data_IF_429887001241
#
_entry.id   IF_429887001241
#
_cell.length_a   1.000
_cell.length_b   1.000
_cell.length_c   1.000
_cell.angle_alpha   90.00
_cell.angle_beta   90.00
_cell.angle_gamma   90.00
#
_symmetry.space_group_name_H-M   'P 1'
#
loop_
_entity.id
_entity.type
_entity.pdbx_description
1 polymer ?
#
# COMPACT_ATOMS: atom_id res chain seq x y z
N UNK A 1 -34.82 0.04 -32.00
CA UNK A 1 -34.46 0.74 -31.03
C UNK A 1 -34.71 -0.39 -30.18
N UNK A 2 -33.77 -1.10 -29.73
CA UNK A 2 -33.94 -2.62 -28.88
C UNK A 2 -33.50 -2.11 -27.37
N UNK A 3 -34.42 -1.68 -26.36
CA UNK A 3 -34.54 -1.40 -25.17
C UNK A 3 -33.23 -2.81 -24.56
N UNK A 4 -32.34 -2.21 -24.59
CA UNK A 4 -31.79 -2.94 -23.79
C UNK A 4 -32.75 -3.14 -22.22
N UNK A 5 -33.00 -4.18 -21.76
CA UNK A 5 -33.48 -4.52 -20.71
C UNK A 5 -32.18 -4.28 -19.35
N UNK A 6 -32.40 -3.84 -18.58
CA UNK A 6 -31.94 -3.36 -17.66
C UNK A 6 -31.30 -4.22 -16.81
N UNK A 7 -30.33 -5.38 -16.59
CA UNK A 7 -29.97 -6.55 -15.86
C UNK A 7 -29.52 -5.62 -14.55
N UNK A 8 -30.77 -5.30 -13.47
CA UNK A 8 -30.52 -5.13 -12.36
C UNK A 8 -29.31 -5.29 -11.60
N UNK A 9 -28.13 -4.53 -11.14
CA UNK A 9 -27.56 -5.11 -9.95
C UNK A 9 -26.76 -6.18 -9.50
N UNK A 10 -26.74 -7.18 -10.05
CA UNK A 10 -26.16 -8.16 -10.27
C UNK A 10 -24.11 -7.80 -9.78
N UNK A 11 -23.63 -7.24 -8.88
CA UNK A 11 -22.79 -7.12 -8.71
C UNK A 11 -21.54 -8.54 -8.55
N UNK A 12 -20.69 -8.88 -9.36
CA UNK A 12 -20.34 -10.80 -9.39
C UNK A 12 -19.70 -10.63 -7.94
N UNK A 13 -19.87 -11.84 -7.38
CA UNK A 13 -19.12 -11.76 -6.20
C UNK A 13 -17.41 -11.73 -6.03
N UNK A 14 -17.12 -12.10 -7.06
CA UNK A 14 -15.45 -11.91 -6.96
C UNK A 14 -14.86 -10.26 -7.27
N UNK A 15 -15.61 -9.70 -7.65
CA UNK A 15 -15.20 -7.95 -7.83
C UNK A 15 -15.76 -7.28 -6.71
N UNK A 16 -16.93 -8.00 -6.04
CA UNK A 16 -17.20 -7.35 -4.50
C UNK A 16 -15.82 -7.75 -3.79
N UNK A 17 -15.52 -9.02 -3.66
CA UNK A 17 -14.26 -9.20 -3.03
C UNK A 17 -13.03 -8.97 -3.25
N UNK A 18 -13.16 -8.00 -4.33
CA UNK A 18 -11.82 -7.93 -4.86
C UNK A 18 -11.94 -6.27 -4.80
N UNK A 19 -12.96 -5.29 -4.80
CA UNK A 19 -12.96 -4.29 -4.15
C UNK A 19 -13.13 -4.02 -3.15
N UNK A 20 -13.45 -4.84 -1.86
CA UNK A 20 -13.35 -4.74 -0.58
C UNK A 20 -11.69 -5.73 0.06
N UNK A 21 -11.04 -5.84 -0.81
CA UNK A 21 -9.77 -5.94 -0.38
C UNK A 21 -8.75 -5.20 -0.58
N UNK A 22 -9.37 -3.91 -2.08
CA UNK A 22 -8.61 -2.92 -1.90
C UNK A 22 -9.01 -1.99 -0.67
N UNK A 23 -9.92 -2.09 -0.52
CA UNK A 23 -10.25 -1.21 0.36
C UNK A 23 -9.63 -1.14 1.72
N UNK A 24 -9.64 -2.71 1.78
CA UNK A 24 -9.15 -3.12 3.65
C UNK A 24 -7.62 -2.54 3.51
N UNK A 25 -7.30 -2.95 2.05
CA UNK A 25 -5.44 -3.15 1.80
C UNK A 25 -5.33 -1.04 2.05
N UNK A 26 -6.15 -0.46 0.89
CA UNK A 26 -5.88 0.63 1.31
C UNK A 26 -5.75 1.41 2.52
N UNK A 27 -6.64 0.77 3.54
CA UNK A 27 -6.63 1.55 4.99
C UNK A 27 -5.25 1.10 5.51
N UNK A 28 -4.94 0.00 5.47
CA UNK A 28 -3.84 -0.42 6.13
C UNK A 28 -2.57 0.25 5.86
N UNK A 29 -2.12 0.10 4.42
CA UNK A 29 -1.00 0.97 3.46
C UNK A 29 -1.65 2.62 3.99
N UNK A 30 -2.03 3.31 4.05
CA UNK A 30 -2.40 4.67 4.48
C UNK A 30 -2.11 4.77 6.27
N UNK A 31 -2.83 4.00 7.15
CA UNK A 31 -2.46 4.15 8.34
C UNK A 31 -0.91 3.68 8.22
N UNK A 32 -0.30 2.71 8.16
CA UNK A 32 0.81 2.68 7.68
C UNK A 32 1.97 3.42 7.17
N UNK A 33 1.47 4.49 6.21
CA UNK A 33 2.09 5.35 5.57
C UNK A 33 2.41 6.49 6.56
N UNK A 34 1.08 6.77 7.40
CA UNK A 34 1.01 8.17 7.61
C UNK A 34 1.85 8.18 9.30
N UNK A 35 1.56 6.82 9.86
CA UNK A 35 1.97 6.90 11.73
C UNK A 35 3.42 6.43 11.89
N UNK A 36 3.94 6.51 12.94
CA UNK A 36 4.93 6.89 13.46
C UNK A 36 5.56 5.40 14.31
N UNK A 37 4.79 4.30 14.11
CA UNK A 37 4.71 2.90 14.70
C UNK A 37 5.16 1.75 13.98
N UNK A 38 6.20 2.09 12.73
CA UNK A 38 6.80 1.35 12.68
C UNK A 38 7.99 0.20 13.30
N UNK A 39 8.88 1.08 14.14
CA UNK A 39 9.72 0.88 15.34
C UNK A 39 9.35 1.18 16.47
N UNK A 40 9.24 0.89 17.79
CA UNK A 40 9.03 0.80 18.96
C UNK A 40 9.98 0.95 20.17
N UNK A 41 10.28 1.53 21.04
CA UNK A 41 11.16 1.32 22.03
C UNK A 41 9.67 0.71 23.03
N UNK A 42 10.22 -0.14 23.93
CA UNK A 42 9.92 -0.97 25.35
C UNK A 42 9.66 0.24 26.87
N UNK A 43 10.48 1.08 26.44
CA UNK A 43 10.95 1.85 27.60
C UNK A 43 11.58 1.28 28.49
N UNK A 44 12.53 0.04 28.98
CA UNK A 44 12.55 -0.60 29.62
C UNK A 44 14.11 -0.28 29.72
N UNK A 45 14.93 0.13 28.70
CA UNK A 45 16.14 0.83 29.04
C UNK A 45 16.08 1.94 30.18
N UNK A 46 17.75 1.52 30.64
CA UNK A 46 17.87 2.31 31.76
C UNK A 46 17.60 3.99 31.55
N UNK A 47 17.93 4.68 30.29
CA UNK A 47 17.91 6.16 29.70
C UNK A 47 17.24 5.68 28.40
N UNK A 48 15.68 5.98 28.48
CA UNK A 48 14.92 6.08 27.01
C UNK A 48 15.83 7.15 26.17
N UNK A 49 16.63 6.44 24.94
CA UNK A 49 17.06 7.78 24.22
C UNK A 49 16.05 7.62 22.62
N UNK A 50 15.35 6.29 22.41
CA UNK A 50 14.44 6.39 21.09
C UNK A 50 13.02 6.10 21.82
N UNK A 51 12.42 6.50 21.19
CA UNK A 51 10.55 6.03 21.46
C UNK A 51 9.97 5.41 20.45
N UNK A 52 9.65 5.95 19.11
CA UNK A 52 9.12 5.54 17.87
C UNK A 52 9.50 6.38 16.88
N UNK A 53 9.58 5.40 15.60
CA UNK A 53 9.82 5.81 14.58
C UNK A 53 8.69 5.15 13.41
N UNK A 54 8.45 6.06 12.70
CA UNK A 54 7.37 5.42 11.43
C UNK A 54 8.20 6.17 10.28
N UNK A 55 7.76 6.10 8.92
CA UNK A 55 8.39 6.26 7.48
C UNK A 55 9.09 8.13 7.76
N UNK A 56 8.11 8.64 7.92
CA UNK A 56 8.43 10.14 7.76
C UNK A 56 8.46 11.08 9.72
N UNK A 57 8.23 10.02 9.99
CA UNK A 57 8.10 10.63 11.16
C UNK A 57 9.33 10.10 12.71
N UNK A 58 10.18 10.43 13.49
CA UNK A 58 11.27 9.69 14.39
C UNK A 58 11.05 10.77 15.80
N UNK A 59 10.81 10.41 17.23
CA UNK A 59 10.24 10.48 18.22
C UNK A 59 11.28 9.80 19.23
N UNK A 60 12.58 11.33 19.89
CA UNK A 60 13.68 10.95 21.13
C UNK A 60 13.27 11.27 21.99
N UNK A 61 13.83 11.24 22.73
CA UNK A 61 13.79 11.39 24.44
C UNK A 61 15.00 12.33 24.87
N UNK A 62 15.90 11.48 24.81
CA UNK A 62 16.94 11.79 25.93
C UNK A 62 18.05 11.11 25.21
N UNK A 63 17.85 11.16 23.48
CA UNK A 63 19.03 11.30 22.17
C UNK A 63 20.02 11.90 22.10
N UNK A 64 21.46 11.90 22.25
CA UNK A 64 22.66 12.68 22.36
C UNK A 64 23.30 11.61 21.12
N UNK A 65 24.09 12.15 19.93
CA UNK A 65 24.50 11.89 19.09
C UNK A 65 25.89 11.95 19.27
N UNK A 66 26.81 10.76 19.54
CA UNK A 66 28.58 11.07 20.11
C UNK A 66 29.41 11.57 18.92
N UNK A 67 28.64 11.66 17.72
CA UNK A 67 29.42 12.45 16.62
C UNK A 67 29.19 13.87 16.35
N UNK A 68 28.10 14.11 17.37
CA UNK A 68 27.92 15.89 17.21
C UNK A 68 28.90 16.22 18.66
N UNK A 69 29.56 17.24 18.08
CA UNK A 69 30.58 17.54 18.90
C UNK A 69 29.93 19.13 19.73
N UNK A 70 28.34 19.05 19.66
CA UNK A 70 27.71 19.30 20.76
C UNK A 70 27.02 18.77 21.37
N UNK A 71 26.90 19.30 23.02
CA UNK A 71 25.77 18.13 23.87
C UNK A 71 24.55 18.99 23.86
N UNK A 72 24.19 18.34 22.37
CA UNK A 72 22.44 18.21 22.34
C UNK A 72 21.75 17.40 22.59
N UNK A 73 20.72 17.02 23.02
CA UNK A 73 19.97 16.63 23.49
C UNK A 73 18.45 16.49 22.73
N UNK A 74 18.31 15.63 21.27
CA UNK A 74 16.76 15.31 20.69
C UNK A 74 15.90 14.55 21.62
N UNK A 75 14.77 15.60 21.42
CA UNK A 75 13.72 15.17 22.14
C UNK A 75 11.99 15.58 21.35
N UNK A 76 11.42 14.67 21.95
CA UNK A 76 10.04 15.12 20.83
C UNK A 76 9.72 14.27 19.77
N UNK A 77 8.80 14.65 19.03
CA UNK A 77 8.74 14.21 17.66
C UNK A 77 9.04 14.78 16.76
N UNK A 78 9.64 14.83 15.69
CA UNK A 78 9.61 15.62 14.51
C UNK A 78 9.75 15.11 13.40
N UNK A 79 9.41 15.57 11.92
CA UNK A 79 9.58 15.14 10.54
C UNK A 79 10.83 14.39 10.56
N UNK A 80 11.19 13.58 9.85
CA UNK A 80 13.09 13.26 9.76
C UNK A 80 13.49 14.03 8.99
N UNK A 81 13.12 15.15 8.31
CA UNK A 81 13.85 16.29 7.80
C UNK A 81 13.56 17.48 8.02
N UNK A 82 13.56 17.53 9.70
CA UNK A 82 13.14 18.64 9.94
C UNK A 82 14.66 19.41 10.08
N UNK A 83 14.85 20.62 9.95
CA UNK A 83 16.17 21.51 10.49
C UNK A 83 16.61 20.99 11.72
N UNK A 84 16.19 20.40 12.98
CA UNK A 84 17.02 20.26 13.86
C UNK A 84 17.34 18.96 13.68
N UNK A 85 16.95 17.90 12.77
CA UNK A 85 17.76 16.46 12.72
C UNK A 85 18.55 16.45 11.20
N UNK A 86 19.00 18.04 10.80
CA UNK A 86 19.97 18.05 9.91
C UNK A 86 21.33 17.31 9.89
N UNK A 87 21.77 17.24 10.91
CA UNK A 87 23.09 17.08 11.99
C UNK A 87 23.10 15.52 12.05
N UNK A 88 22.18 14.89 12.55
CA UNK A 88 21.62 13.31 12.17
C UNK A 88 20.85 12.80 11.53
N UNK A 89 21.20 13.32 10.17
CA UNK A 89 20.19 12.92 8.76
C UNK A 89 20.89 11.64 8.15
N UNK A 90 22.03 11.03 8.32
CA UNK A 90 23.07 10.43 7.86
C UNK A 90 22.25 9.33 8.94
N UNK A 91 22.07 9.24 10.37
CA UNK A 91 21.54 8.34 10.86
C UNK A 91 20.64 7.74 11.21
N UNK A 92 19.75 9.02 10.40
CA UNK A 92 18.11 8.76 10.40
C UNK A 92 17.71 7.60 9.20
N UNK A 93 18.49 8.47 8.20
CA UNK A 93 18.19 7.69 6.73
C UNK A 93 19.03 6.80 6.19
N UNK A 94 19.61 5.72 6.99
CA UNK A 94 20.21 4.56 6.56
C UNK A 94 20.06 4.49 4.92
N UNK A 95 20.62 4.09 3.70
CA UNK A 95 20.58 3.30 2.60
C UNK A 95 19.02 2.44 2.35
N UNK A 96 19.06 1.81 2.94
CA UNK A 96 17.80 0.49 3.28
C UNK A 96 16.92 1.36 3.26
N UNK A 97 16.86 2.67 4.61
CA UNK A 97 15.65 2.79 4.71
C UNK A 97 15.13 3.95 3.96
N UNK A 98 15.50 4.61 3.33
CA UNK A 98 15.34 5.24 2.08
C UNK A 98 14.80 4.38 0.92
N UNK A 99 15.27 3.69 0.71
CA UNK A 99 15.09 2.44 0.00
C UNK A 99 13.39 1.64 -0.02
N UNK A 100 12.84 1.89 1.41
CA UNK A 100 11.58 1.17 2.06
C UNK A 100 10.73 2.85 1.80
N UNK A 101 11.18 3.91 2.40
CA UNK A 101 10.65 5.11 1.83
C UNK A 101 10.18 4.88 0.65
N UNK A 102 11.06 5.48 -0.39
CA UNK A 102 10.46 5.42 -1.71
C UNK A 102 9.52 3.90 -2.25
N UNK A 103 9.94 2.79 -1.99
CA UNK A 103 9.39 1.83 -2.41
C UNK A 103 7.76 1.91 -1.98
N UNK A 104 7.47 1.77 -0.87
CA UNK A 104 6.37 2.21 -0.08
C UNK A 104 5.52 3.26 -0.55
N UNK A 105 6.17 4.42 -1.03
CA UNK A 105 5.45 5.81 -1.53
C UNK A 105 5.19 5.47 -3.09
N UNK A 106 6.04 5.05 -3.69
CA UNK A 106 5.61 4.03 -5.14
C UNK A 106 4.35 3.44 -4.86
N UNK A 107 4.62 2.43 -3.83
CA UNK A 107 3.43 1.66 -3.71
C UNK A 107 2.26 2.42 -3.48
N UNK A 108 2.03 3.35 -2.36
CA UNK A 108 0.69 4.56 -2.09
C UNK A 108 0.39 4.75 -3.46
N UNK A 109 1.67 5.28 -4.18
CA UNK A 109 0.88 5.74 -5.51
C UNK A 109 -0.11 5.19 -6.53
N UNK A 110 0.46 4.14 -6.79
CA UNK A 110 -0.16 2.89 -7.49
C UNK A 110 -1.66 2.57 -7.36
N UNK A 111 -1.35 2.64 -5.44
CA UNK A 111 -2.65 2.20 -5.36
C UNK A 111 -3.67 3.20 -4.70
N UNK A 112 -3.45 4.61 -5.20
CA UNK A 112 -4.17 5.75 -5.27
C UNK A 112 -4.38 5.53 -6.51
N UNK A 113 -3.60 5.59 -7.62
CA UNK A 113 -4.19 5.73 -8.88
C UNK A 113 -5.19 4.56 -9.15
N UNK A 114 -5.03 3.17 -8.61
CA UNK A 114 -5.72 1.93 -8.25
C UNK A 114 -7.67 2.10 -7.89
N UNK A 115 -6.98 3.61 -6.76
CA UNK A 115 -8.72 3.40 -6.11
C UNK A 115 -9.50 4.85 -6.95
N UNK A 116 -8.62 5.43 -7.53
CA UNK A 116 -9.09 6.70 -8.51
C UNK A 116 -9.79 5.60 -9.86
N UNK A 117 -9.27 4.63 -10.28
CA UNK A 117 -9.78 4.17 -11.72
C UNK A 117 -10.79 3.41 -10.80
N UNK A 118 -10.60 2.45 -9.83
CA UNK A 118 -12.29 2.33 -9.14
C UNK A 118 -13.36 3.26 -9.25
N UNK A 119 -13.25 4.20 -8.87
CA UNK A 119 -13.98 5.08 -8.25
C UNK A 119 -14.57 5.24 -9.64
N UNK A 120 -13.79 5.95 -10.51
CA UNK A 120 -14.31 6.75 -12.40
C UNK A 120 -15.20 5.12 -12.78
N UNK A 121 -14.44 4.16 -12.62
CA UNK A 121 -15.55 2.71 -13.14
C UNK A 121 -16.26 2.50 -12.45
N UNK A 122 -17.08 2.53 -11.00
CA UNK A 122 -18.36 2.34 -10.45
C UNK A 122 -19.11 3.76 -10.50
N UNK A 123 -18.54 4.59 -10.53
CA UNK A 123 -19.26 6.08 -10.54
C UNK A 123 -20.04 6.56 -12.47
N UNK A 124 -19.29 5.75 -13.37
CA UNK A 124 -18.99 5.67 -14.77
C UNK A 124 -19.96 4.65 -15.19
N UNK A 125 -20.23 3.89 -14.51
CA UNK A 125 -21.27 2.07 -14.68
C UNK A 125 -21.24 2.03 -15.91
N UNK A 126 -20.56 1.94 -17.51
CA UNK A 126 -20.87 1.37 -18.38
C UNK A 126 -19.63 1.81 -19.64
N UNK A 127 -18.39 1.36 -19.52
CA UNK A 127 -17.60 1.26 -20.05
C UNK A 127 -17.72 0.55 -20.96
N UNK A 128 -17.35 0.17 -22.28
CA UNK A 128 -16.80 -0.92 -23.73
C UNK A 128 -15.78 -1.16 -23.58
N UNK A 129 -15.02 -0.53 -22.33
CA UNK A 129 -13.65 -0.83 -22.28
C UNK A 129 -13.44 -1.56 -20.81
N UNK A 130 -14.96 -2.24 -20.04
CA UNK A 130 -14.86 -2.79 -18.43
C UNK A 130 -13.40 -4.16 -18.61
N UNK A 131 -13.34 -4.52 -19.27
CA UNK A 131 -12.09 -5.59 -19.58
C UNK A 131 -10.75 -4.71 -19.40
N UNK A 132 -10.35 -3.95 -20.01
CA UNK A 132 -9.09 -2.73 -19.96
C UNK A 132 -8.92 -2.64 -18.63
N UNK A 133 -10.04 -1.82 -18.11
CA UNK A 133 -9.89 -0.83 -17.04
C UNK A 133 -9.80 -2.16 -16.01
N UNK A 134 -10.65 -3.39 -15.92
CA UNK A 134 -10.28 -4.62 -14.87
C UNK A 134 -8.58 -4.96 -14.82
N UNK A 135 -8.21 -4.73 -15.98
CA UNK A 135 -6.89 -5.60 -16.67
C UNK A 135 -5.98 -4.39 -16.15
N UNK A 136 -6.14 -3.03 -15.76
CA UNK A 136 -5.50 -1.86 -15.47
C UNK A 136 -5.01 -2.26 -13.79
N UNK A 137 -6.40 -2.12 -13.15
CA UNK A 137 -6.80 -2.20 -12.03
C UNK A 137 -5.96 -3.50 -11.13
N UNK A 138 -5.79 -4.70 -11.85
CA UNK A 138 -5.15 -5.84 -11.60
C UNK A 138 -3.67 -5.81 -11.46
N UNK A 139 -3.28 -5.35 -12.70
CA UNK A 139 -1.76 -4.43 -12.82
C UNK A 139 -1.82 -3.30 -11.79
N UNK A 140 -2.29 -2.02 -11.76
CA UNK A 140 -1.06 -1.69 -10.48
C UNK A 140 -1.73 -1.88 -9.10
N UNK A 141 -2.74 -2.55 -8.62
CA UNK A 141 -2.92 -3.26 -7.28
C UNK A 141 -1.62 -4.35 -7.54
N UNK A 142 -1.02 -4.81 -8.54
CA UNK A 142 -0.08 -6.01 -8.27
C UNK A 142 0.81 -5.26 -8.17
N UNK A 143 1.70 -4.03 -8.88
CA UNK A 143 2.84 -3.54 -9.06
C UNK A 143 2.62 -2.44 -7.57
N UNK A 144 2.02 -1.93 -7.01
CA UNK A 144 1.81 -1.30 -5.65
C UNK A 144 2.08 -2.91 -4.55
N UNK A 145 1.24 -3.63 -4.48
CA UNK A 145 1.38 -4.82 -3.54
C UNK A 145 2.68 -5.48 -3.76
N UNK A 146 3.57 -5.72 -4.70
CA UNK A 146 5.25 -6.23 -5.08
C UNK A 146 5.97 -4.96 -4.42
N UNK A 147 6.12 -3.69 -4.81
CA UNK A 147 6.63 -2.40 -4.31
C UNK A 147 6.63 -2.48 -2.43
N UNK A 148 5.46 -2.23 -2.09
CA UNK A 148 4.98 -2.59 -0.88
C UNK A 148 5.74 -3.59 0.33
N UNK A 149 5.35 -5.01 -0.67
CA UNK A 149 6.24 -6.01 -0.64
C UNK A 149 7.80 -6.12 -0.36
N UNK A 150 8.10 -5.83 -0.91
CA UNK A 150 9.57 -5.69 -1.15
C UNK A 150 10.03 -4.06 -0.16
N UNK A 151 9.46 -3.05 -0.12
CA UNK A 151 9.38 -2.08 1.05
C UNK A 151 9.27 -3.01 2.56
N UNK A 152 8.70 -3.69 2.79
CA UNK A 152 8.39 -4.57 4.28
C UNK A 152 9.40 -5.60 4.54
N UNK A 153 9.83 -6.31 3.44
CA UNK A 153 10.98 -7.18 3.75
C UNK A 153 12.13 -6.58 3.86
N UNK A 154 12.28 -5.63 3.39
CA UNK A 154 13.58 -4.61 3.11
C UNK A 154 13.83 -4.05 5.22
N UNK A 155 12.70 -3.66 5.58
CA UNK A 155 12.41 -2.74 6.57
C UNK A 155 12.40 -4.32 7.98
N UNK A 156 11.74 -5.35 7.11
CA UNK A 156 11.56 -6.18 8.57
C UNK A 156 13.24 -7.05 8.68
N UNK A 157 14.10 -6.82 7.22
CA UNK A 157 15.27 -7.75 7.59
C UNK A 157 16.60 -6.59 8.10
N UNK A 158 16.04 -5.42 8.19
CA UNK A 158 17.38 -4.48 8.40
C UNK A 158 16.78 -3.11 9.81
N UNK A 159 15.53 -3.47 9.98
CA UNK A 159 14.85 -2.19 11.23
C UNK A 159 15.02 -2.41 11.90
N UNK A 160 15.27 -3.92 12.51
CA UNK A 160 15.36 -4.40 14.26
C UNK A 160 16.90 -4.74 14.36
N UNK A 161 17.85 -3.90 13.65
CA UNK A 161 19.33 -4.28 13.61
C UNK A 161 19.76 -3.51 14.70
N UNK A 162 21.01 -4.20 15.29
CA UNK A 162 21.57 -3.51 16.59
C UNK A 162 22.31 -2.58 16.31
N UNK A 163 22.85 -2.17 14.70
CA UNK A 163 23.85 -1.13 14.53
C UNK A 163 22.86 0.27 13.95
N UNK A 164 21.66 0.52 14.04
CA UNK A 164 20.60 1.64 13.31
C UNK A 164 20.34 2.41 14.87
N UNK A 165 19.20 1.86 15.51
CA UNK A 165 18.63 2.74 16.56
C UNK A 165 19.07 2.40 18.00
N UNK A 166 18.86 3.77 18.45
CA UNK A 166 19.62 3.49 20.18
C UNK A 166 18.85 2.44 20.75
N UNK A 167 19.55 1.51 21.59
CA UNK A 167 19.07 0.70 22.68
C UNK A 167 18.72 -0.67 21.85
N UNK A 168 18.99 -0.72 20.91
CA UNK A 168 18.18 -2.26 20.09
C UNK A 168 17.39 -3.12 20.66
N UNK A 169 18.55 -4.14 21.67
CA UNK A 169 17.34 -4.91 22.60
C UNK A 169 15.99 -4.41 23.44
N UNK A 170 16.07 -3.07 23.08
CA UNK A 170 14.43 -2.74 23.80
C UNK A 170 13.47 -2.12 22.77
N UNK A 171 13.84 -2.38 21.41
CA UNK A 171 13.36 -1.90 20.14
C UNK A 171 12.25 -3.04 19.64
N UNK A 172 11.38 -2.94 19.26
CA UNK A 172 10.62 -4.04 18.50
C UNK A 172 9.57 -3.61 17.04
N UNK A 173 9.74 -3.92 16.31
CA UNK A 173 8.56 -4.01 15.09
C UNK A 173 6.96 -3.62 15.90
N UNK A 174 6.42 -2.40 15.64
CA UNK A 174 4.92 -2.53 15.91
C UNK A 174 4.10 -1.95 15.11
N UNK A 175 3.08 -2.37 15.33
CA UNK A 175 1.08 -2.65 15.12
C UNK A 175 1.23 -1.61 13.35
N UNK A 176 2.22 -0.73 12.71
CA UNK A 176 2.03 0.11 11.87
C UNK A 176 2.21 -0.97 10.97
N UNK A 177 3.70 -1.08 11.09
CA UNK A 177 4.51 -2.09 10.37
C UNK A 177 3.81 -3.29 10.08
N UNK A 178 3.35 -4.38 11.19
CA UNK A 178 2.06 -5.04 10.80
C UNK A 178 1.13 -4.76 9.59
N UNK A 179 0.55 -3.92 9.87
CA UNK A 179 -0.48 -3.34 8.79
C UNK A 179 -0.11 -2.75 7.45
N UNK A 180 1.57 -2.79 7.79
CA UNK A 180 2.41 -2.92 6.56
C UNK A 180 1.85 -3.74 5.78
N UNK A 181 2.43 -5.18 6.71
CA UNK A 181 2.42 -6.59 5.96
C UNK A 181 1.10 -6.69 5.37
N UNK A 182 -0.14 -6.41 5.94
CA UNK A 182 -1.41 -7.30 5.67
C UNK A 182 -1.60 -6.46 4.62
N UNK A 183 -1.78 -5.20 4.69
CA UNK A 183 -1.99 -4.15 3.44
C UNK A 183 -1.18 -4.68 2.16
N UNK A 184 0.13 -5.27 2.22
CA UNK A 184 0.73 -5.47 1.10
C UNK A 184 0.13 -6.71 0.47
N UNK A 185 -0.04 -7.60 1.41
CA UNK A 185 -0.31 -8.88 1.16
C UNK A 185 -2.07 -9.38 0.72
N UNK A 186 -2.73 -8.30 1.41
CA UNK A 186 -4.20 -8.06 0.62
C UNK A 186 -4.05 -7.79 -0.95
N UNK A 187 -3.46 -6.44 -0.86
CA UNK A 187 -3.02 -5.89 -2.07
C UNK A 187 -3.00 -7.00 -3.20
N UNK A 188 -1.62 -7.48 -3.03
CA UNK A 188 -1.82 -8.80 -4.11
C UNK A 188 -2.86 -9.67 -4.09
N UNK A 189 -3.76 -9.90 -3.00
CA UNK A 189 -4.59 -10.66 -3.36
C UNK A 189 -5.69 -9.81 -4.13
N UNK A 190 -6.12 -8.69 -3.75
CA UNK A 190 -7.02 -7.77 -4.62
C UNK A 190 -6.86 -7.63 -6.41
N UNK A 191 -5.10 -7.43 -6.49
CA UNK A 191 -4.94 -7.61 -8.10
C UNK A 191 -5.16 -8.65 -8.91
N UNK A 192 -4.73 -10.03 -8.08
CA UNK A 192 -4.64 -11.47 -9.01
C UNK A 192 -6.39 -11.38 -8.62
N UNK A 193 -7.43 -10.96 -7.41
CA UNK A 193 -8.73 -10.87 -8.29
C UNK A 193 -9.29 -10.09 -9.09
N UNK A 194 -8.61 -9.19 -9.24
CA UNK A 194 -9.17 -8.12 -10.42
C UNK A 194 -8.77 -8.64 -11.79
N UNK A 195 -7.64 -9.37 -11.72
CA UNK A 195 -7.16 -9.43 -13.39
C UNK A 195 -8.29 -11.29 -13.45
N UNK A 196 -8.53 -12.37 -12.67
CA UNK A 196 -9.70 -13.25 -12.78
C UNK A 196 -10.88 -12.26 -13.22
N UNK A 197 -11.59 -11.18 -12.30
CA UNK A 197 -12.75 -10.55 -12.81
C UNK A 197 -12.26 -10.30 -14.28
N UNK A 198 -11.34 -9.70 -15.01
CA UNK A 198 -10.97 -9.17 -16.04
C UNK A 198 -11.05 -10.36 -16.90
N UNK A 199 -10.73 -11.27 -16.92
CA UNK A 199 -10.72 -12.66 -17.34
C UNK A 199 -12.01 -13.43 -17.75
N UNK A 200 -12.77 -12.94 -16.82
CA UNK A 200 -14.59 -13.95 -16.58
C UNK A 200 -15.48 -12.81 -17.41
N UNK A 201 -14.97 -11.39 -17.47
CA UNK A 201 -15.52 -10.35 -17.86
C UNK A 201 -14.96 -10.62 -19.59
N UNK A 202 -14.12 -10.82 -19.96
CA UNK A 202 -13.50 -11.50 -21.65
C UNK A 202 -14.46 -12.43 -22.06
N UNK A 203 -14.86 -13.35 -21.13
CA UNK A 203 -15.34 -14.48 -21.59
C UNK A 203 -17.28 -14.21 -22.08
N UNK A 204 -17.45 -13.65 -20.57
CA UNK A 204 -18.87 -13.08 -20.78
C UNK A 204 -18.78 -12.24 -22.20
N UNK A 205 -18.04 -11.31 -22.57
CA UNK A 205 -17.94 -10.54 -23.95
C UNK A 205 -18.08 -11.37 -24.86
N UNK A 206 -17.31 -12.24 -25.16
CA UNK A 206 -17.44 -13.44 -26.37
C UNK A 206 -18.37 -13.93 -26.07
N UNK A 207 -19.12 -14.61 -25.26
CA UNK A 207 -20.59 -15.40 -25.27
C UNK A 207 -21.55 -14.39 -25.70
N UNK A 208 -21.63 -13.08 -25.60
CA UNK A 208 -22.49 -12.03 -25.64
C UNK A 208 -22.30 -11.67 -27.06
N UNK A 209 -21.44 -11.34 -27.64
CA UNK A 209 -21.52 -11.34 -29.11
C UNK A 209 -21.40 -12.44 -29.84
N UNK A 210 -21.03 -13.63 -29.50
CA UNK A 210 -21.10 -14.67 -30.50
C UNK A 210 -23.11 -15.15 -30.26
N UNK A 211 -23.55 -14.77 -29.19
CA UNK A 211 -25.19 -14.97 -28.86
C UNK A 211 -25.89 -13.70 -30.08
N UNK A 212 -25.14 -12.42 -30.30
CA UNK A 212 -25.54 -11.67 -31.39
C UNK A 212 -25.49 -11.85 -32.36
N UNK A 213 -24.23 -12.48 -32.77
CA UNK A 213 -23.62 -12.83 -34.15
C UNK A 213 -25.11 -14.43 -34.60
N UNK A 214 -25.83 -14.93 -34.02
CA UNK A 214 -26.52 -15.85 -34.16
C UNK A 214 -28.29 -15.30 -33.87
N UNK A 215 -27.97 -14.46 -33.61
CA UNK A 215 -29.41 -13.67 -33.73
C UNK A 215 -29.54 -12.85 -35.08
N UNK A 216 -28.33 -12.36 -35.16
CA UNK A 216 -28.65 -11.59 -36.40
C UNK A 216 -28.39 -12.38 -37.44
N UNK A 217 -28.23 -13.55 -37.35
CA UNK A 217 -28.21 -14.74 -39.08
C UNK A 217 -29.70 -15.10 -38.70
N UNK A 218 -29.90 -15.53 -37.66
CA UNK A 218 -31.76 -16.02 -37.46
C UNK A 218 -33.06 -14.81 -38.37
N UNK A 219 -32.10 -13.85 -37.87
CA UNK A 219 -32.99 -12.27 -38.54
C UNK A 219 -33.35 -12.49 -40.28
N UNK A 220 -31.98 -12.71 -40.47
CA UNK A 220 -32.19 -12.97 -42.11
C UNK A 220 -32.62 -14.04 -43.01
N UNK A 221 -32.40 -14.77 -42.22
CA UNK A 221 -33.54 -16.48 -42.63
C UNK A 221 -34.49 -16.18 -42.79
#
# INVERSE_FOLDING_TARGET
MVRKTMNSGKFYPVMVLACAALGVSALCIIIAFTTPYWLVSDGLAPVEKFQKLGLWEACFKHFVDINYRYDREFHGCKWIFDEDYNFIQNFLTPPFFVAVQVLFTLGLVCLILACLVLMVFTLCLLSDKEVFILKLLGGLALASGLLSTVAVITFGANGDERNWMPDPDHNHLSWSFGLAIVGAVTELGAGVLFLIESHLAQRRNKDRNQQVFTLNQVSKA
#
